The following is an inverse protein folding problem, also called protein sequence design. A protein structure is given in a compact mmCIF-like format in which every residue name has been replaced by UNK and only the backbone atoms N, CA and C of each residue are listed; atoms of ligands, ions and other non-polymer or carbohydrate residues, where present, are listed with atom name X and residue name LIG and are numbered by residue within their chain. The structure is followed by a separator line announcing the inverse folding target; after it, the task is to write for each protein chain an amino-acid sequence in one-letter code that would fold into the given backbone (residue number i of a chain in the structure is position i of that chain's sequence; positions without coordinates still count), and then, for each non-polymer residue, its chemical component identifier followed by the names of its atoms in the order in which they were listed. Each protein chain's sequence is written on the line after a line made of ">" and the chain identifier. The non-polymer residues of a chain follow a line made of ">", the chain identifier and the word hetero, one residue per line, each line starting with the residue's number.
data_IF_956128503471
#
_entry.id   IF_956128503471
#
_cell.length_a   1.000
_cell.length_b   1.000
_cell.length_c   1.000
_cell.angle_alpha   90.00
_cell.angle_beta   90.00
_cell.angle_gamma   90.00
#
_symmetry.space_group_name_H-M   'P 1'
#
loop_
_entity.id
_entity.type
_entity.pdbx_description
1 polymer ?
#
# COMPACT_ATOMS: atom_id res chain seq x y z
N UNK A 1 16.43 9.08 -19.85
CA UNK A 1 15.62 10.52 -18.83
C UNK A 1 16.14 9.76 -17.16
N UNK A 2 16.94 10.80 -16.78
CA UNK A 2 17.21 10.41 -15.22
C UNK A 2 16.38 10.44 -14.00
N UNK A 3 16.62 9.47 -13.47
CA UNK A 3 15.14 9.48 -12.17
C UNK A 3 15.55 10.36 -11.20
N UNK A 4 14.56 11.12 -10.81
CA UNK A 4 14.73 12.21 -9.53
C UNK A 4 13.97 11.63 -8.33
N UNK A 5 13.08 11.23 -8.59
CA UNK A 5 12.23 11.09 -7.21
C UNK A 5 11.86 9.41 -7.31
N UNK A 6 11.82 8.70 -6.43
CA UNK A 6 11.32 7.87 -5.66
C UNK A 6 10.12 7.54 -5.02
N UNK A 7 8.44 6.68 -5.42
CA UNK A 7 7.74 7.01 -4.67
C UNK A 7 7.28 5.90 -4.06
N UNK A 8 7.26 5.52 -3.27
CA UNK A 8 6.76 4.13 -2.30
C UNK A 8 5.33 4.09 -1.88
N UNK A 9 4.64 2.76 -2.26
CA UNK A 9 3.55 2.75 -1.21
C UNK A 9 3.92 1.96 -0.04
N UNK A 10 2.65 1.59 0.86
CA UNK A 10 2.93 1.57 2.27
C UNK A 10 3.05 -0.04 2.30
N UNK A 11 1.54 -0.32 2.24
CA UNK A 11 1.72 -1.87 2.62
C UNK A 11 1.82 -2.74 2.03
N UNK A 12 2.42 -3.37 2.73
CA UNK A 12 3.29 -4.64 1.26
C UNK A 12 4.64 -4.11 0.70
N UNK A 13 5.07 -2.85 0.89
CA UNK A 13 6.31 -2.47 0.58
C UNK A 13 7.17 -1.71 1.46
N UNK A 14 6.67 -0.33 1.93
CA UNK A 14 7.48 -0.18 3.80
C UNK A 14 7.03 -0.63 4.51
N UNK A 15 5.85 -1.20 4.70
CA UNK A 15 5.26 -2.20 5.82
C UNK A 15 5.12 -3.55 5.35
N UNK A 16 5.51 -4.60 6.26
CA UNK A 16 4.99 -6.11 6.49
C UNK A 16 3.91 -6.12 7.02
N UNK A 17 2.87 -6.08 6.46
CA UNK A 17 1.58 -5.99 6.92
C UNK A 17 0.44 -6.78 6.24
N UNK A 18 0.95 -7.94 4.86
CA UNK A 18 -0.20 -8.79 4.92
C UNK A 18 -0.57 -9.63 5.76
N UNK A 19 0.23 -10.19 6.42
CA UNK A 19 -0.09 -10.84 7.78
C UNK A 19 -1.51 -10.57 8.86
N UNK A 20 -0.78 -9.09 8.82
CA UNK A 20 -1.62 -8.29 9.47
C UNK A 20 -3.11 -8.25 9.37
N UNK A 21 -3.08 -7.76 8.05
CA UNK A 21 -4.83 -7.71 7.91
C UNK A 21 -5.12 -9.62 7.56
N UNK A 22 -4.17 -10.57 7.02
CA UNK A 22 -5.33 -11.72 7.07
C UNK A 22 -5.82 -12.19 8.57
N UNK A 23 -5.09 -11.59 9.52
CA UNK A 23 -5.68 -11.46 11.03
C UNK A 23 -6.74 -10.57 11.59
N UNK A 24 -6.76 -9.99 10.87
CA UNK A 24 -7.52 -8.79 11.23
C UNK A 24 -8.94 -9.34 10.07
N UNK A 25 -8.83 -9.69 8.98
CA UNK A 25 -10.18 -10.26 8.53
C UNK A 25 -10.87 -11.83 9.03
N UNK A 26 -9.56 -12.34 9.78
CA UNK A 26 -10.40 -13.62 10.70
C UNK A 26 -10.88 -13.20 11.70
N UNK A 27 -10.37 -12.51 12.30
CA UNK A 27 -11.17 -11.80 13.65
C UNK A 27 -12.22 -10.93 13.23
N UNK A 28 -12.41 -10.21 12.54
CA UNK A 28 -13.64 -9.63 11.76
C UNK A 28 -14.82 -10.80 11.86
N UNK A 29 -14.64 -11.52 10.66
CA UNK A 29 -15.32 -12.52 10.87
C UNK A 29 -15.48 -13.73 11.72
N UNK A 30 -14.90 -13.90 12.31
CA UNK A 30 -15.28 -14.75 13.47
C UNK A 30 -15.97 -14.21 14.48
N UNK A 31 -16.16 -12.98 14.63
CA UNK A 31 -16.67 -12.37 15.54
C UNK A 31 -18.54 -12.37 15.47
N UNK A 32 -18.39 -13.22 13.85
CA UNK A 32 -19.53 -13.79 13.35
C UNK A 32 -19.97 -15.09 12.76
N UNK A 33 -19.35 -15.83 13.30
CA UNK A 33 -18.90 -17.51 13.04
C UNK A 33 -18.97 -17.61 11.48
N UNK A 34 -18.18 -16.90 10.75
CA UNK A 34 -17.48 -17.40 9.49
C UNK A 34 -15.93 -17.32 9.77
N UNK A 35 -15.82 -18.11 8.90
CA UNK A 35 -14.00 -18.98 8.51
C UNK A 35 -13.73 -17.95 7.49
N UNK A 36 -12.58 -16.88 7.37
CA UNK A 36 -11.80 -16.24 6.34
C UNK A 36 -11.28 -17.48 5.30
N UNK A 37 -11.84 -17.16 4.35
CA UNK A 37 -11.59 -17.86 2.96
C UNK A 37 -10.42 -16.82 1.83
N UNK A 38 -9.04 -16.61 2.72
CA UNK A 38 -8.19 -16.32 2.46
C UNK A 38 -7.90 -16.28 0.82
N UNK A 39 -7.61 -17.68 -0.01
CA UNK A 39 -7.63 -17.65 -1.14
C UNK A 39 -8.76 -17.50 -2.46
N UNK A 40 -10.18 -17.19 -1.63
CA UNK A 40 -11.09 -16.96 -2.50
C UNK A 40 -10.94 -15.16 -2.54
N UNK A 41 -10.72 -14.86 -1.23
CA UNK A 41 -11.34 -13.40 -0.83
C UNK A 41 -10.40 -12.36 -0.68
N UNK A 42 -9.43 -12.81 -0.69
CA UNK A 42 -7.85 -12.05 -0.85
C UNK A 42 -7.42 -11.21 -2.17
N UNK A 43 -7.87 -11.86 -3.14
CA UNK A 43 -7.84 -11.42 -4.82
C UNK A 43 -8.54 -9.90 -4.75
N UNK A 44 -10.01 -10.52 -4.11
CA UNK A 44 -11.09 -9.41 -4.27
C UNK A 44 -11.06 -8.15 -3.36
N UNK A 45 -10.22 -8.26 -2.12
CA UNK A 45 -10.17 -6.98 -1.22
C UNK A 45 -8.65 -6.39 -1.36
N UNK A 46 -7.33 -6.86 -1.72
CA UNK A 46 -6.54 -6.51 -1.70
C UNK A 46 -6.08 -5.33 -2.91
N UNK A 47 -5.52 -4.16 -2.05
CA UNK A 47 -5.94 -3.05 -2.49
C UNK A 47 -6.77 -1.77 -2.69
N UNK A 48 -7.88 -2.63 -2.14
CA UNK A 48 -9.24 -1.91 -2.43
C UNK A 48 -9.04 -0.78 -1.42
N UNK A 49 -10.12 0.41 -1.12
CA UNK A 49 -10.51 1.38 -0.29
C UNK A 49 -11.06 0.58 0.70
N UNK A 50 -11.23 1.26 2.05
CA UNK A 50 -11.78 0.20 3.22
C UNK A 50 -13.20 -0.25 3.25
N UNK A 51 -14.07 1.19 2.87
CA UNK A 51 -15.40 0.95 2.44
C UNK A 51 -15.71 -0.23 1.12
N UNK A 52 -14.72 -0.16 0.20
CA UNK A 52 -15.17 -1.35 -1.27
C UNK A 52 -14.93 -2.47 -0.57
N UNK A 53 -13.67 -3.17 0.05
CA UNK A 53 -13.60 -4.17 1.28
C UNK A 53 -14.47 -4.27 1.24
N UNK A 54 -14.74 -3.30 2.55
CA UNK A 54 -16.04 -4.09 3.23
C UNK A 54 -17.44 -4.45 2.52
N UNK A 55 -17.69 -4.00 1.73
CA UNK A 55 -18.93 -3.96 0.48
C UNK A 55 -18.67 -5.76 -0.31
N UNK A 56 -17.22 -6.03 -0.60
CA UNK A 56 -17.02 -7.04 -1.04
C UNK A 56 -16.89 -8.49 0.23
N UNK A 57 -16.72 -8.22 1.60
CA UNK A 57 -17.20 -8.79 2.50
C UNK A 57 -18.22 -8.86 2.82
N UNK A 58 -19.19 -8.17 2.66
CA UNK A 58 -20.74 -8.62 3.16
C UNK A 58 -21.31 -9.05 1.46
N UNK A 59 -21.13 -9.12 0.74
CA UNK A 59 -21.64 -9.69 -0.69
C UNK A 59 -20.85 -11.38 -0.69
N UNK A 60 -19.44 -11.34 -0.04
CA UNK A 60 -18.92 -12.64 -0.15
C UNK A 60 -19.41 -14.04 1.29
N UNK A 61 -19.78 -12.85 2.13
CA UNK A 61 -20.38 -13.59 3.61
C UNK A 61 -21.23 -13.53 3.92
N UNK A 62 -22.63 -12.19 2.93
CA UNK A 62 -23.60 -12.59 3.52
C UNK A 62 -23.49 -11.27 4.82
N UNK A 63 -22.67 -10.79 5.53
CA UNK A 63 -22.61 -10.02 6.39
C UNK A 63 -23.75 -8.82 6.57
N UNK A 64 -25.05 -8.75 7.46
CA UNK A 64 -25.66 -7.62 7.50
C UNK A 64 -25.02 -6.72 8.33
N UNK A 65 -25.51 -5.42 8.13
CA UNK A 65 -25.13 -4.29 8.71
C UNK A 65 -24.80 -2.93 7.95
N UNK A 66 -24.75 -1.73 8.18
CA UNK A 66 -24.29 -0.27 7.85
C UNK A 66 -22.87 -0.90 7.60
N UNK A 67 -22.61 0.05 6.56
CA UNK A 67 -21.52 -0.25 5.82
C UNK A 67 -20.08 0.23 6.39
N UNK A 68 -20.37 1.37 6.89
CA UNK A 68 -20.29 2.66 7.76
C UNK A 68 -19.28 2.02 9.12
N UNK A 69 -20.49 1.48 9.54
CA UNK A 69 -19.91 1.17 10.92
C UNK A 69 -19.25 -0.43 10.71
N UNK A 70 -19.34 -1.16 10.12
CA UNK A 70 -18.26 -2.68 9.67
C UNK A 70 -16.65 -1.74 9.14
N UNK A 71 -17.04 -0.80 8.46
CA UNK A 71 -15.24 -0.09 8.22
C UNK A 71 -14.67 0.41 9.75
N UNK A 72 -15.68 0.66 10.51
CA UNK A 72 -15.05 1.26 11.70
C UNK A 72 -14.63 0.50 12.98
N UNK A 73 -15.24 -1.12 12.83
CA UNK A 73 -15.29 -2.13 13.59
C UNK A 73 -13.76 -2.61 13.04
N UNK A 74 -13.93 -3.01 11.53
CA UNK A 74 -12.63 -3.53 11.05
C UNK A 74 -11.17 -2.67 11.69
N UNK A 75 -11.30 -1.40 11.19
CA UNK A 75 -10.34 0.00 11.48
C UNK A 75 -10.01 -0.67 12.84
N UNK A 76 -10.93 -0.27 14.20
CA UNK A 76 -10.27 -0.71 15.55
C UNK A 76 -9.52 -1.90 15.39
N UNK A 77 -10.11 -3.46 14.59
CA UNK A 77 -9.35 -4.68 15.24
C UNK A 77 -7.98 -4.42 14.51
N UNK A 78 -7.70 -4.35 12.93
CA UNK A 78 -6.46 -3.38 12.42
C UNK A 78 -5.67 -2.41 13.31
N UNK A 79 -6.17 -1.69 13.90
CA UNK A 79 -5.31 -0.97 14.56
C UNK A 79 -4.47 -1.27 15.63
N UNK A 80 -5.32 -2.12 16.27
CA UNK A 80 -4.48 -3.19 17.59
C UNK A 80 -4.00 -3.64 17.32
N UNK A 81 -3.58 -4.81 16.08
CA UNK A 81 -2.81 -5.31 15.31
C UNK A 81 -2.12 -4.63 15.28
N UNK A 82 -1.83 -3.29 14.46
CA UNK A 82 -0.45 -2.70 14.10
C UNK A 82 0.02 -2.18 15.17
N UNK A 83 -0.33 -1.71 15.91
CA UNK A 83 0.04 -1.33 17.49
C UNK A 83 1.25 -2.48 17.62
N UNK A 84 0.76 -3.08 17.56
CA UNK A 84 1.38 -4.72 18.52
C UNK A 84 2.52 -5.35 17.67
N UNK A 85 2.05 -5.69 16.06
CA UNK A 85 2.67 -6.40 15.26
C UNK A 85 3.62 -6.00 14.10
N UNK A 86 2.69 -4.73 13.16
CA UNK A 86 3.17 -4.25 12.45
C UNK A 86 4.67 -4.10 12.26
N UNK A 87 5.27 -4.26 11.08
CA UNK A 87 7.18 -4.49 11.07
C UNK A 87 7.36 -3.55 9.70
N UNK A 88 8.60 -3.51 9.41
CA UNK A 88 9.04 -2.86 8.10
C UNK A 88 9.29 -4.35 7.80
N UNK A 89 9.08 -4.06 6.33
CA UNK A 89 9.40 -5.02 5.02
C UNK A 89 11.20 -5.20 5.02
N UNK A 90 11.08 -6.85 5.25
CA UNK A 90 12.89 -7.22 5.33
C UNK A 90 13.03 -6.42 4.19
N UNK A 91 14.73 -5.40 4.46
CA UNK A 91 15.92 -5.02 3.68
C UNK A 91 15.02 -3.39 3.44
N UNK A 92 13.84 -3.18 3.80
CA UNK A 92 13.39 -1.38 3.48
C UNK A 92 14.16 -0.52 3.65
N UNK A 93 14.86 -0.62 5.44
CA UNK A 93 14.95 0.26 6.00
C UNK A 93 16.45 0.74 5.41
N UNK A 94 17.42 -0.79 4.90
CA UNK A 94 18.81 -0.97 4.51
C UNK A 94 19.03 -0.38 2.96
N UNK A 95 18.05 -0.38 2.15
CA UNK A 95 17.55 0.14 1.06
C UNK A 95 17.82 1.62 0.84
N UNK A 96 16.50 1.77 1.62
CA UNK A 96 16.29 3.38 1.82
C UNK A 96 17.68 4.14 2.23
N UNK A 97 18.38 3.55 3.13
CA UNK A 97 19.57 4.24 3.62
C UNK A 97 20.53 4.45 2.61
N UNK A 98 21.14 2.88 2.00
CA UNK A 98 21.94 2.92 1.54
C UNK A 98 21.63 3.36 -0.14
N UNK A 99 20.51 3.79 -0.87
CA UNK A 99 20.45 3.98 -2.22
C UNK A 99 19.08 5.02 -2.33
N UNK A 100 18.61 5.23 -1.46
CA UNK A 100 17.22 6.43 -1.46
C UNK A 100 17.86 7.73 -1.17
N UNK A 101 18.04 7.59 0.46
CA UNK A 101 18.23 9.39 1.38
C UNK A 101 19.67 9.65 0.31
N UNK A 102 19.03 11.01 0.17
CA UNK A 102 20.29 12.14 -0.22
C UNK A 102 20.59 12.16 -1.30
N UNK A 103 19.68 11.00 -2.44
CA UNK A 103 20.32 10.70 -3.83
C UNK A 103 18.89 10.98 -4.59
N UNK A 104 17.44 10.90 -4.32
CA UNK A 104 16.28 11.14 -5.01
C UNK A 104 15.15 12.00 -3.80
N UNK A 105 14.34 12.70 -4.41
CA UNK A 105 13.14 12.89 -3.63
C UNK A 105 12.56 11.65 -3.44
N UNK A 106 11.84 11.93 -2.10
CA UNK A 106 10.83 10.79 -1.89
C UNK A 106 9.97 10.86 -0.91
N UNK A 107 8.74 9.93 -1.30
CA UNK A 107 7.41 10.27 -0.31
C UNK A 107 6.93 8.45 -0.39
N UNK A 108 5.53 8.51 0.70
CA UNK A 108 4.81 7.66 0.66
C UNK A 108 3.54 8.20 -0.33
N UNK A 109 2.92 7.30 -0.98
CA UNK A 109 1.74 7.42 -1.77
C UNK A 109 0.66 5.91 -1.44
N UNK A 110 -0.45 6.07 -0.28
CA UNK A 110 -0.96 4.94 0.37
C UNK A 110 -1.97 4.84 -0.12
N UNK A 111 -2.63 3.92 0.16
CA UNK A 111 -4.34 3.92 0.35
C UNK A 111 -5.10 3.47 1.68
N UNK A 112 -3.96 3.21 2.54
CA UNK A 112 -4.03 3.28 3.97
C UNK A 112 -4.74 4.03 4.28
N UNK A 113 -5.92 4.28 5.22
CA UNK A 113 -6.68 5.63 5.93
C UNK A 113 -5.16 6.12 6.77
N UNK A 114 -5.22 7.76 7.33
CA UNK A 114 -4.21 8.37 7.55
C UNK A 114 -4.34 8.11 9.31
N UNK A 115 -5.76 7.49 9.94
CA UNK A 115 -5.46 7.10 11.39
C UNK A 115 -4.33 5.50 11.33
N UNK A 116 -4.97 4.94 10.52
CA UNK A 116 -4.20 3.33 10.38
C UNK A 116 -2.35 4.31 10.20
N UNK A 117 -2.38 4.52 9.51
CA UNK A 117 -0.85 4.91 9.40
C UNK A 117 -0.23 5.62 10.46
N UNK A 118 -1.18 6.27 10.95
CA UNK A 118 -0.90 7.25 12.58
C UNK A 118 -0.28 6.30 13.49
N UNK A 119 -0.81 5.04 13.42
CA UNK A 119 -0.74 3.86 14.78
C UNK A 119 0.70 3.35 13.72
N UNK A 120 0.73 2.74 12.85
CA UNK A 120 2.41 2.07 12.75
C UNK A 120 3.04 3.29 12.45
N UNK A 121 3.07 4.69 12.27
CA UNK A 121 4.10 5.89 12.64
C UNK A 121 4.75 6.10 13.86
N UNK A 122 3.57 5.77 14.85
CA UNK A 122 4.04 5.41 16.55
C UNK A 122 4.83 4.98 16.84
N UNK A 123 4.50 2.97 16.15
CA UNK A 123 5.41 1.93 16.79
C UNK A 123 6.99 2.06 15.98
N UNK A 124 6.59 2.69 14.58
CA UNK A 124 7.79 2.21 14.14
C UNK A 124 8.51 3.47 13.69
N UNK A 125 8.18 4.76 13.18
CA UNK A 125 9.14 6.08 13.32
C UNK A 125 9.36 6.08 11.62
N UNK A 126 8.17 5.84 10.88
CA UNK A 126 8.19 5.98 9.29
C UNK A 126 8.42 7.41 9.00
N UNK A 127 7.81 8.63 9.61
CA UNK A 127 8.34 9.71 9.66
C UNK A 127 9.94 10.20 9.35
N UNK A 128 10.61 8.99 10.06
CA UNK A 128 11.83 8.98 9.65
C UNK A 128 12.65 9.42 8.30
N UNK A 129 12.27 8.55 7.89
CA UNK A 129 12.39 8.71 6.58
C UNK A 129 11.86 9.25 5.87
N UNK A 130 10.48 9.90 5.50
CA UNK A 130 9.70 10.59 4.76
C UNK A 130 9.47 12.07 5.35
N UNK A 131 9.30 12.76 6.76
CA UNK A 131 9.34 13.62 6.97
C UNK A 131 7.80 13.58 6.77
N UNK A 132 6.92 15.05 6.14
CA UNK A 132 5.78 15.10 6.44
C UNK A 132 5.43 15.01 5.24
N UNK A 133 6.16 13.99 3.96
CA UNK A 133 5.68 13.84 2.57
C UNK A 133 5.04 12.06 2.59
N UNK A 134 3.89 12.19 2.74
CA UNK A 134 2.90 10.82 3.01
C UNK A 134 1.55 11.58 2.63
N UNK A 135 1.24 10.99 1.54
CA UNK A 135 -0.01 10.95 0.89
C UNK A 135 -1.31 9.84 0.97
N UNK A 136 -2.40 10.22 1.24
CA UNK A 136 -3.28 9.73 1.12
C UNK A 136 -4.61 10.16 0.65
N UNK A 137 -5.51 8.93 0.41
CA UNK A 137 -6.75 9.06 -0.54
C UNK A 137 -7.46 10.37 -0.18
N UNK A 138 -7.31 10.77 1.10
CA UNK A 138 -8.11 12.18 1.72
C UNK A 138 -7.37 13.06 0.51
N UNK A 139 -6.25 13.59 0.10
CA UNK A 139 -5.28 14.49 -0.51
C UNK A 139 -5.82 14.70 -2.18
N UNK A 140 -6.82 14.01 -2.22
CA UNK A 140 -7.22 13.87 -3.48
C UNK A 140 -8.84 13.42 -3.99
N UNK A 141 -9.34 13.71 -3.32
CA UNK A 141 -10.70 13.73 -2.93
C UNK A 141 -11.21 11.82 -3.00
N UNK A 142 -10.72 11.48 -2.39
CA UNK A 142 -10.90 10.25 -2.51
C UNK A 142 -10.64 9.06 -3.07
N UNK A 143 -10.05 9.99 -4.77
CA UNK A 143 -9.88 9.03 -5.53
C UNK A 143 -8.79 8.29 -4.92
N UNK A 144 -9.12 6.92 -5.22
CA UNK A 144 -8.39 5.38 -4.47
C UNK A 144 -7.49 4.78 -6.17
N UNK A 145 -6.49 3.84 -5.92
CA UNK A 145 -5.51 3.50 -7.36
C UNK A 145 -6.76 1.96 -7.21
N UNK A 146 -6.76 2.15 -8.88
CA UNK A 146 -6.35 2.32 -9.80
C UNK A 146 -6.68 3.59 -10.67
N UNK A 147 -6.97 4.52 -10.31
CA UNK A 147 -7.11 6.28 -10.61
C UNK A 147 -5.38 6.71 -10.21
N UNK A 148 -4.79 7.56 -11.20
CA UNK A 148 -3.57 7.94 -10.97
C UNK A 148 -3.22 9.03 -10.07
N UNK A 149 -4.30 9.68 -9.49
CA UNK A 149 -4.32 10.96 -8.69
C UNK A 149 -3.42 11.37 -7.54
N UNK A 150 -3.59 9.67 -6.67
CA UNK A 150 -2.34 9.96 -5.97
C UNK A 150 -1.33 10.00 -6.10
N UNK A 151 -0.29 9.29 -6.69
CA UNK A 151 0.80 9.49 -7.31
C UNK A 151 1.25 11.01 -8.44
N UNK A 152 -0.41 11.30 -9.51
CA UNK A 152 0.11 12.22 -9.72
C UNK A 152 0.47 13.93 -8.84
N UNK A 153 -0.66 13.34 -7.42
CA UNK A 153 -0.31 14.38 -6.65
C UNK A 153 1.09 14.37 -6.05
N UNK A 154 1.52 13.09 -5.44
CA UNK A 154 2.74 12.48 -4.71
C UNK A 154 4.16 13.59 -5.59
N UNK A 155 4.11 13.23 -6.98
CA UNK A 155 4.88 13.48 -8.05
C UNK A 155 5.10 15.37 -8.07
N UNK A 156 3.68 15.74 -8.16
CA UNK A 156 3.38 17.06 -8.13
C UNK A 156 4.29 17.88 -6.40
N UNK A 157 3.85 17.18 -5.86
CA UNK A 157 4.25 17.98 -4.34
C UNK A 157 6.09 17.63 -4.10
N UNK A 158 6.76 16.58 -4.73
CA UNK A 158 7.97 16.41 -4.93
C UNK A 158 8.49 17.23 -5.81
N UNK A 159 7.88 18.58 -6.94
CA UNK A 159 8.16 18.99 -7.89
C UNK A 159 9.06 18.15 -8.82
N UNK A 160 8.40 16.93 -9.24
CA UNK A 160 9.38 16.27 -10.20
C UNK A 160 8.15 15.58 -11.04
N UNK A 161 8.52 15.87 -12.39
CA UNK A 161 7.30 15.35 -13.72
C UNK A 161 7.33 14.03 -13.19
N UNK A 162 6.29 13.22 -13.69
CA UNK A 162 5.78 12.10 -13.73
C UNK A 162 7.01 10.89 -14.36
N UNK A 163 7.26 11.21 -15.57
CA UNK A 163 8.46 10.35 -16.41
C UNK A 163 9.51 10.62 -15.67
N UNK A 164 10.08 10.93 -14.33
CA UNK A 164 11.47 10.89 -13.50
C UNK A 164 10.87 10.39 -12.48
N UNK A 165 9.80 9.82 -11.96
CA UNK A 165 9.71 9.28 -10.59
C UNK A 165 9.29 7.76 -10.99
N UNK A 166 9.97 7.43 -10.13
CA UNK A 166 9.94 5.51 -9.88
C UNK A 166 8.52 5.06 -8.82
N UNK A 167 7.85 4.28 -9.11
CA UNK A 167 6.85 4.00 -7.85
C UNK A 167 7.27 2.92 -7.67
N UNK A 168 7.71 2.37 -6.39
CA UNK A 168 7.56 1.00 -6.17
C UNK A 168 6.31 0.69 -5.40
N UNK A 169 5.63 -0.62 -5.47
CA UNK A 169 4.45 -1.29 -5.35
C UNK A 169 4.32 -2.17 -5.24
N UNK A 170 3.42 -3.13 -4.57
CA UNK A 170 3.22 -4.48 -4.28
C UNK A 170 2.02 -5.03 -5.01
N UNK A 171 1.43 -4.08 -5.60
CA UNK A 171 -0.30 -4.77 -6.20
C UNK A 171 -0.41 -4.51 -7.36
N UNK A 172 -1.71 -5.17 -8.03
CA UNK A 172 -2.01 -4.78 -9.50
C UNK A 172 -2.58 -3.69 -9.69
N UNK A 173 -3.16 -3.04 -8.43
CA UNK A 173 -3.62 -1.99 -8.54
C UNK A 173 -2.99 -0.26 -8.50
N UNK A 174 -2.06 -0.95 -8.26
CA UNK A 174 -1.51 0.35 -7.69
C UNK A 174 0.35 0.26 -8.55
N UNK A 175 0.58 -0.45 -9.37
CA UNK A 175 1.31 -0.78 -10.93
C UNK A 175 0.30 -0.02 -12.06
N UNK A 176 -1.06 0.16 -11.47
CA UNK A 176 -2.00 0.00 -12.93
C UNK A 176 -1.91 1.91 -12.90
N UNK A 177 -2.28 2.31 -11.87
CA UNK A 177 -2.53 3.75 -11.15
C UNK A 177 -0.84 4.56 -11.76
N UNK A 178 0.08 3.47 -11.46
CA UNK A 178 2.12 4.42 -11.60
C UNK A 178 1.58 4.52 -13.14
N UNK A 179 1.60 3.02 -14.18
CA UNK A 179 1.29 3.16 -15.67
C UNK A 179 0.64 4.39 -15.60
N UNK A 180 -0.77 4.34 -15.70
CA UNK A 180 -1.65 5.90 -15.92
C UNK A 180 -1.46 6.97 -15.76
N UNK A 181 -0.22 7.00 -14.61
CA UNK A 181 0.44 8.29 -14.41
C UNK A 181 1.33 8.43 -15.12
N UNK A 182 2.17 7.88 -16.00
CA UNK A 182 3.04 7.68 -16.86
C UNK A 182 4.30 8.09 -16.09
N UNK A 183 4.54 7.26 -14.92
CA UNK A 183 5.30 6.89 -13.83
C UNK A 183 6.79 5.34 -14.21
N UNK A 184 7.94 5.04 -13.52
CA UNK A 184 8.20 3.92 -14.05
C UNK A 184 7.55 3.09 -12.57
N UNK A 185 7.54 2.16 -13.15
CA UNK A 185 7.51 0.94 -11.54
C UNK A 185 8.34 -0.53 -11.61
N UNK A 186 8.41 -0.14 -10.50
CA UNK A 186 8.94 -1.76 -9.63
C UNK A 186 7.79 -2.31 -8.98
N UNK A 187 7.68 -3.91 -9.42
CA UNK A 187 7.10 -4.56 -9.15
C UNK A 187 7.46 -5.50 -7.79
N UNK A 188 7.55 -5.34 -6.19
CA UNK A 188 7.86 -6.10 -5.24
C UNK A 188 6.82 -7.06 -4.78
N UNK A 189 7.64 -8.27 -5.18
CA UNK A 189 6.81 -9.47 -4.85
C UNK A 189 6.49 -10.21 -3.65
N UNK A 190 5.82 -8.91 -2.56
CA UNK A 190 5.83 -9.14 -1.35
C UNK A 190 4.46 -9.97 -0.87
N UNK A 191 3.48 -9.30 -1.70
CA UNK A 191 1.76 -9.57 -1.48
C UNK A 191 0.91 -10.44 -2.28
N UNK A 192 1.58 -10.33 -3.99
CA UNK A 192 1.24 -10.91 -4.91
C UNK A 192 2.40 -12.10 -5.69
N UNK A 193 2.11 -12.57 -6.27
CA UNK A 193 2.84 -13.69 -7.38
C UNK A 193 3.06 -12.52 -8.45
N UNK A 194 4.25 -12.97 -9.01
CA UNK A 194 5.65 -11.81 -9.66
C UNK A 194 4.50 -11.89 -11.16
N UNK A 195 3.82 -12.97 -11.78
CA UNK A 195 2.64 -13.29 -12.79
C UNK A 195 1.73 -11.85 -12.95
N UNK A 196 1.41 -11.59 -11.67
CA UNK A 196 0.47 -10.83 -11.26
C UNK A 196 0.95 -9.38 -11.44
N UNK A 197 1.88 -9.20 -11.30
CA UNK A 197 2.37 -7.69 -11.43
C UNK A 197 3.11 -7.82 -12.44
N UNK A 198 3.38 -8.35 -13.30
CA UNK A 198 4.06 -8.41 -15.03
C UNK A 198 2.70 -8.30 -15.75
N UNK A 199 1.65 -8.89 -15.66
CA UNK A 199 0.30 -8.65 -15.83
C UNK A 199 -0.25 -7.05 -15.58
N UNK A 200 -0.08 -6.67 -14.50
CA UNK A 200 -0.39 -5.30 -14.67
C UNK A 200 0.45 -4.16 -14.99
N UNK A 201 1.49 -4.07 -15.42
CA UNK A 201 2.05 -3.49 -16.35
C UNK A 201 3.78 -3.27 -15.86
N UNK A 202 3.91 -3.64 -14.33
CA UNK A 202 5.14 -3.31 -13.83
C UNK A 202 6.21 -3.59 -15.09
N UNK A 203 7.16 -1.82 -14.72
CA UNK A 203 8.54 -2.01 -15.67
C UNK A 203 9.71 -3.26 -15.67
N UNK A 204 9.47 -3.08 -14.18
CA UNK A 204 10.47 -4.85 -13.39
C UNK A 204 9.45 -5.05 -12.11
N UNK A 205 9.81 -6.79 -12.04
CA UNK A 205 9.26 -7.37 -11.08
C UNK A 205 10.41 -7.98 -10.41
N UNK A 206 10.25 -7.64 -8.62
CA UNK A 206 11.65 -8.28 -7.86
C UNK A 206 11.31 -8.82 -7.04
N UNK A 207 11.99 -9.99 -6.23
CA UNK A 207 11.29 -10.30 -4.83
C UNK A 207 12.05 -9.73 -3.59
N UNK A 208 12.63 -9.06 -3.64
CA UNK A 208 13.38 -8.17 -2.50
C UNK A 208 13.94 -6.61 -2.48
N UNK A 209 14.20 -6.35 -1.88
CA UNK A 209 14.91 -4.75 -2.37
C UNK A 209 16.39 -4.88 -2.77
N UNK A 210 16.69 -5.75 -2.04
CA UNK A 210 18.28 -5.71 -2.59
C UNK A 210 18.07 -6.03 -4.17
N UNK A 211 17.26 -6.58 -5.08
CA UNK A 211 17.09 -6.89 -6.43
C UNK A 211 17.11 -4.90 -6.91
N UNK A 212 16.44 -4.12 -6.36
CA UNK A 212 16.09 -2.94 -7.22
C UNK A 212 17.23 -1.85 -7.86
N UNK A 213 17.89 -2.15 -9.00
CA UNK A 213 18.30 -1.65 -9.19
C UNK A 213 17.61 0.15 -10.17
N UNK A 214 18.60 1.34 -9.02
CA UNK A 214 18.30 2.28 -9.52
C UNK A 214 19.44 3.10 -10.27
N UNK A 215 19.49 3.19 -11.87
CA UNK A 215 19.87 4.01 -13.23
C UNK A 215 19.94 5.21 -13.31
#
# INVERSE_FOLDING_TARGET
>A
MTLAAVIFDCDGVVLDSETVWDRCETAFLARRGIAFDAPRTKPLITGLGQRDGVLVLQQQYGIPGDPDALVAERLAIIAEMFAREVRYTEGFADFFESRIRGRFATCIATSMPRELFAVADEKLGIAHFFGERIYFPSDVGGRAKPAPDLFLHAAAKLGTPPERCLVIEDSPRGLEAARRAGMLSVGLATTHEPEMLVAAGADRVVSSFAEIGLA
#
